data_IF_056163669917
#
_entry.id   IF_056163669917
#
_cell.length_a   1.000
_cell.length_b   1.000
_cell.length_c   1.000
_cell.angle_alpha   90.00
_cell.angle_beta   90.00
_cell.angle_gamma   90.00
#
_symmetry.space_group_name_H-M   'P 1'
#
loop_
_entity.id
_entity.type
_entity.pdbx_description
1 polymer ?
#
# COMPACT_ATOMS: atom_id res chain seq x y z
N UNK A 1 -26.44 -1.81 -3.68
CA UNK A 1 -24.71 -1.54 -4.44
C UNK A 1 -23.92 -1.00 -3.64
N UNK A 2 -24.07 0.76 -3.48
CA UNK A 2 -22.79 1.09 -2.33
C UNK A 2 -22.01 0.41 -1.45
N UNK A 3 -22.67 -0.94 -0.75
CA UNK A 3 -22.48 -1.43 0.40
C UNK A 3 -21.27 -2.41 -0.46
N UNK A 4 -22.25 -3.06 -1.93
CA UNK A 4 -21.19 -4.18 -2.21
C UNK A 4 -19.86 -3.81 -2.67
N UNK A 5 -20.22 -2.59 -3.25
CA UNK A 5 -18.48 -2.04 -3.71
C UNK A 5 -17.98 -1.76 -2.79
N UNK A 6 -18.47 -0.98 -1.68
CA UNK A 6 -17.42 -0.40 -0.59
C UNK A 6 -16.70 -1.76 -0.02
N UNK A 7 -17.31 -3.04 0.11
CA UNK A 7 -16.70 -4.44 0.35
C UNK A 7 -15.75 -5.02 -0.18
N UNK A 8 -16.27 -5.01 -1.70
CA UNK A 8 -15.37 -5.28 -2.63
C UNK A 8 -13.89 -4.68 -2.52
N UNK A 9 -13.80 -3.25 -2.39
CA UNK A 9 -12.87 -2.25 -2.68
C UNK A 9 -12.27 -2.79 -1.29
N UNK A 10 -12.72 -2.43 -0.09
CA UNK A 10 -12.05 -3.54 1.31
C UNK A 10 -11.20 -4.23 1.00
N UNK A 11 -11.59 -5.50 0.21
CA UNK A 11 -11.13 -6.60 0.04
C UNK A 11 -9.84 -6.88 -0.73
N UNK A 12 -9.95 -5.63 -2.22
CA UNK A 12 -8.88 -5.32 -2.76
C UNK A 12 -7.81 -4.61 -2.06
N UNK A 13 -8.54 -3.79 -1.08
CA UNK A 13 -7.14 -2.93 -0.46
C UNK A 13 -6.22 -3.68 0.54
N UNK A 14 -6.97 -4.95 1.07
CA UNK A 14 -6.20 -5.77 1.91
C UNK A 14 -5.34 -6.72 1.19
N UNK A 15 -5.58 -7.13 -0.13
CA UNK A 15 -5.16 -8.14 -0.91
C UNK A 15 -3.70 -7.26 -1.05
N UNK A 16 -3.98 -6.06 -1.45
CA UNK A 16 -2.39 -4.90 -1.95
C UNK A 16 -1.71 -4.94 -1.00
N UNK A 17 -2.36 -4.22 0.50
CA UNK A 17 -1.50 -3.91 1.52
C UNK A 17 -0.75 -5.28 2.29
N UNK A 18 -1.52 -6.63 1.94
CA UNK A 18 -0.54 -8.13 1.97
C UNK A 18 0.14 -8.14 1.18
N UNK A 19 0.31 -7.77 -0.31
CA UNK A 19 1.29 -7.75 -0.81
C UNK A 19 2.66 -6.70 -0.92
N UNK A 20 2.06 -5.46 0.03
CA UNK A 20 2.98 -4.75 0.06
C UNK A 20 3.99 -5.06 1.22
N UNK A 21 3.10 -5.35 1.86
CA UNK A 21 3.53 -6.00 3.46
C UNK A 21 4.94 -7.72 3.29
N UNK A 22 4.36 -8.18 2.38
CA UNK A 22 5.24 -9.19 1.48
C UNK A 22 6.31 -8.89 0.96
N UNK A 23 6.47 -7.51 0.07
CA UNK A 23 7.60 -7.40 -0.77
C UNK A 23 8.39 -6.33 0.36
N UNK A 24 7.94 -5.90 1.20
CA UNK A 24 8.71 -4.50 2.00
C UNK A 24 9.66 -5.81 3.53
N UNK A 25 9.29 -6.90 3.58
CA UNK A 25 9.29 -7.93 4.06
C UNK A 25 10.70 -8.94 4.11
N UNK A 26 10.31 -8.97 2.31
CA UNK A 26 11.02 -10.14 1.71
C UNK A 26 12.09 -8.88 1.36
N UNK A 27 12.05 -7.67 0.91
CA UNK A 27 13.56 -7.04 1.08
C UNK A 27 13.82 -6.65 2.04
N UNK A 28 13.26 -6.69 3.12
CA UNK A 28 13.85 -6.33 4.65
C UNK A 28 15.14 -7.28 5.18
N UNK A 29 14.46 -8.86 5.05
CA UNK A 29 14.82 -9.86 4.96
C UNK A 29 16.69 -9.94 4.24
N UNK A 30 16.31 -9.86 3.09
CA UNK A 30 17.53 -9.72 2.01
C UNK A 30 18.13 -8.67 2.40
N UNK A 31 17.82 -7.44 2.56
CA UNK A 31 19.16 -6.99 3.25
C UNK A 31 20.03 -6.76 4.40
N UNK A 32 18.76 -7.58 5.26
CA UNK A 32 19.44 -7.95 6.51
C UNK A 32 20.44 -8.71 6.57
N UNK A 33 19.92 -9.97 5.30
CA UNK A 33 20.85 -11.14 4.93
C UNK A 33 22.36 -10.69 4.58
N UNK A 34 21.96 -9.90 3.54
CA UNK A 34 23.35 -9.51 2.51
C UNK A 34 24.16 -8.44 3.74
N UNK A 35 23.68 -7.93 4.85
CA UNK A 35 24.33 -7.21 5.43
C UNK A 35 24.85 -8.29 6.81
N UNK A 36 24.85 -9.30 7.20
CA UNK A 36 24.95 -10.30 7.55
C UNK A 36 26.30 -11.02 6.78
N UNK A 37 26.08 -11.88 5.68
CA UNK A 37 26.54 -12.04 4.70
C UNK A 37 28.12 -11.45 4.43
N UNK A 38 28.10 -9.87 4.43
CA UNK A 38 29.07 -8.77 4.02
C UNK A 38 30.16 -8.94 5.56
N UNK A 39 29.52 -9.25 6.57
CA UNK A 39 30.42 -9.16 8.10
C UNK A 39 30.64 -10.27 8.09
N UNK A 40 30.28 -11.52 7.49
CA UNK A 40 30.92 -12.82 6.97
C UNK A 40 32.31 -12.93 6.36
N UNK A 41 32.28 -12.33 5.10
CA UNK A 41 33.19 -12.50 4.24
C UNK A 41 33.99 -11.50 4.78
N UNK A 42 34.04 -10.30 5.26
CA UNK A 42 35.10 -9.52 6.08
C UNK A 42 36.01 -10.28 6.92
N UNK A 43 35.12 -11.16 7.69
CA UNK A 43 36.06 -12.01 8.79
C UNK A 43 36.17 -13.32 8.42
N UNK A 44 35.89 -14.02 7.36
CA UNK A 44 36.14 -15.15 6.75
C UNK A 44 37.83 -15.12 5.42
N UNK A 45 38.17 -13.59 5.50
CA UNK A 45 39.44 -12.90 4.74
C UNK A 45 40.34 -12.99 5.69
N UNK A 46 40.14 -13.01 7.12
CA UNK A 46 41.11 -13.28 8.01
C UNK A 46 40.72 -14.97 9.08
N UNK A 47 42.44 -15.34 8.51
CA UNK A 47 42.58 -16.82 9.05
C UNK A 47 42.08 -17.07 10.54
N UNK A 48 42.00 -16.08 11.54
CA UNK A 48 41.82 -16.50 13.13
C UNK A 48 40.09 -16.73 12.92
N UNK A 49 40.28 -17.86 13.27
CA UNK A 49 38.87 -18.41 14.66
C UNK A 49 37.92 -19.56 13.63
N UNK A 50 37.91 -20.75 14.26
CA UNK A 50 36.87 -21.80 13.93
C UNK A 50 35.84 -22.20 14.32
N UNK A 51 35.20 -21.18 15.26
CA UNK A 51 33.65 -20.98 15.94
C UNK A 51 32.92 -20.23 15.48
N UNK A 52 33.64 -19.05 14.67
CA UNK A 52 33.28 -17.84 14.33
C UNK A 52 32.14 -18.14 13.18
N UNK A 53 32.52 -18.81 11.75
CA UNK A 53 31.82 -19.17 10.87
C UNK A 53 30.53 -20.09 10.63
N UNK A 54 30.81 -20.78 12.45
CA UNK A 54 29.80 -21.91 12.43
C UNK A 54 28.06 -21.08 12.80
N UNK A 55 28.96 -20.22 13.72
CA UNK A 55 27.75 -19.28 14.17
C UNK A 55 27.33 -18.52 13.25
N UNK A 56 27.71 -18.05 12.03
CA UNK A 56 27.40 -17.27 11.05
C UNK A 56 26.92 -18.14 10.18
N UNK A 57 27.20 -19.16 9.97
CA UNK A 57 26.35 -20.10 8.80
C UNK A 57 24.46 -20.29 9.65
N UNK A 58 24.97 -20.57 11.21
CA UNK A 58 23.76 -20.65 11.56
C UNK A 58 22.46 -19.40 11.79
N UNK A 59 23.31 -18.18 11.86
CA UNK A 59 22.60 -16.62 11.28
C UNK A 59 21.94 -16.91 9.71
N UNK A 60 22.87 -17.22 8.89
CA UNK A 60 22.30 -17.63 7.72
C UNK A 60 21.25 -18.70 7.46
N UNK A 61 21.18 -19.40 8.40
CA UNK A 61 20.08 -20.50 8.47
C UNK A 61 19.05 -20.01 8.52
N UNK A 62 19.13 -19.50 10.28
CA UNK A 62 17.81 -19.08 10.69
C UNK A 62 17.20 -17.74 9.58
N UNK A 63 17.99 -17.13 9.09
CA UNK A 63 17.42 -16.20 7.83
C UNK A 63 16.60 -16.45 6.84
N UNK A 64 17.34 -17.93 6.04
CA UNK A 64 17.13 -18.29 5.46
C UNK A 64 15.46 -19.11 6.01
N UNK A 65 15.53 -19.72 6.94
CA UNK A 65 14.49 -20.79 7.55
C UNK A 65 13.12 -19.78 8.27
N UNK A 66 13.69 -18.53 8.27
CA UNK A 66 12.64 -17.32 8.02
C UNK A 66 11.82 -16.81 7.62
N UNK A 67 12.22 -16.77 6.40
CA UNK A 67 12.18 -16.22 4.59
C UNK A 67 11.18 -17.45 4.17
N UNK A 68 11.93 -18.91 4.65
CA UNK A 68 10.88 -20.32 3.77
C UNK A 68 9.42 -19.99 4.73
N UNK A 69 9.44 -20.32 6.32
CA UNK A 69 8.51 -19.91 6.91
C UNK A 69 7.54 -18.68 6.02
N UNK A 70 7.62 -18.19 6.23
CA UNK A 70 6.89 -16.45 5.81
C UNK A 70 6.58 -17.24 4.12
N UNK A 71 6.76 -17.61 3.21
CA UNK A 71 6.59 -18.01 1.77
C UNK A 71 5.79 -19.11 2.31
N UNK A 72 5.65 -20.03 2.94
CA UNK A 72 5.04 -21.41 3.38
C UNK A 72 3.84 -20.91 3.80
N UNK A 73 3.68 -19.45 4.39
CA UNK A 73 2.51 -19.45 5.48
C UNK A 73 1.64 -18.21 5.00
N UNK A 74 1.20 -17.98 4.67
CA UNK A 74 0.30 -16.63 4.57
C UNK A 74 0.07 -15.80 6.21
N UNK A 75 0.72 -15.26 6.43
CA UNK A 75 1.45 -14.78 7.80
C UNK A 75 0.14 -13.73 8.44
N UNK A 76 -0.66 -14.39 9.69
CA UNK A 76 -1.50 -13.18 10.26
C UNK A 76 -0.54 -12.29 10.73
N UNK A 77 -1.16 -10.54 10.98
CA UNK A 77 -0.33 -9.77 10.80
C UNK A 77 0.68 -9.92 12.58
N UNK A 78 0.57 -11.26 14.00
CA UNK A 78 1.11 -10.99 14.46
C UNK A 78 2.38 -11.96 14.39
N UNK A 79 2.11 -13.04 13.21
CA UNK A 79 3.18 -14.10 12.93
C UNK A 79 4.66 -12.90 12.43
N UNK A 80 4.30 -11.67 11.46
CA UNK A 80 4.95 -11.20 10.84
C UNK A 80 5.75 -10.30 11.89
N UNK A 81 4.88 -10.04 13.00
CA UNK A 81 6.25 -8.86 13.92
C UNK A 81 7.36 -10.43 15.23
N UNK A 82 6.45 -11.33 15.19
CA UNK A 82 7.08 -12.66 15.88
C UNK A 82 8.48 -12.68 14.90
N UNK A 83 8.23 -12.58 13.53
CA UNK A 83 9.93 -13.36 12.86
C UNK A 83 10.21 -12.07 12.51
N UNK A 84 9.93 -10.46 12.27
CA UNK A 84 10.67 -9.37 12.47
C UNK A 84 11.75 -9.14 13.87
N UNK A 85 11.22 -9.96 15.04
CA UNK A 85 11.93 -9.97 16.26
C UNK A 85 12.88 -11.00 16.09
N UNK A 86 12.59 -12.60 15.59
CA UNK A 86 13.06 -13.29 16.09
C UNK A 86 14.65 -12.98 14.42
N UNK A 87 14.02 -12.19 13.49
CA UNK A 87 15.49 -11.97 12.21
C UNK A 87 16.40 -10.48 13.00
N UNK A 88 15.62 -9.55 13.84
CA UNK A 88 16.39 -8.79 14.54
C UNK A 88 17.39 -9.44 15.67
N UNK A 89 16.62 -10.63 16.60
CA UNK A 89 17.23 -11.27 17.73
C UNK A 89 18.89 -12.24 16.88
N UNK A 90 18.59 -12.65 15.51
CA UNK A 90 19.95 -13.08 14.60
C UNK A 90 20.86 -12.11 14.55
N UNK A 91 20.30 -10.85 13.97
CA UNK A 91 21.34 -9.70 13.52
C UNK A 91 21.79 -9.49 14.36
N UNK A 92 21.58 -9.21 16.12
CA UNK A 92 21.70 -8.92 17.20
C UNK A 92 22.73 -9.71 17.52
N UNK A 93 22.91 -11.16 17.31
CA UNK A 93 23.77 -12.19 18.02
C UNK A 93 24.80 -12.22 17.21
N UNK A 94 24.65 -11.78 15.74
CA UNK A 94 25.84 -11.65 14.77
C UNK A 94 26.72 -10.72 14.78
N UNK A 95 26.25 -9.63 15.45
CA UNK A 95 26.58 -7.76 15.47
C UNK A 95 27.51 -8.20 16.61
N UNK A 96 26.65 -8.80 18.20
CA UNK A 96 27.68 -9.23 19.34
C UNK A 96 28.80 -10.26 18.68
N UNK A 97 28.80 -11.35 17.99
CA UNK A 97 30.23 -12.02 17.49
C UNK A 97 30.91 -11.31 17.56
N UNK A 98 30.67 -10.55 15.88
CA UNK A 98 31.17 -9.22 15.51
C UNK A 98 32.06 -8.30 16.32
N UNK A 99 31.64 -7.99 17.14
CA UNK A 99 31.92 -7.04 18.29
C UNK A 99 32.92 -8.18 18.84
N UNK A 100 32.81 -8.99 19.54
CA UNK A 100 33.37 -10.19 20.47
C UNK A 100 34.92 -10.38 19.45
N UNK A 101 34.76 -10.63 18.50
CA UNK A 101 35.94 -11.22 17.86
C UNK A 101 37.08 -10.80 17.24
N UNK A 102 36.82 -9.04 17.62
CA UNK A 102 37.70 -8.28 18.09
C UNK A 102 39.03 -7.97 16.11
N UNK A 103 38.14 -8.64 15.08
CA UNK A 103 38.81 -8.44 14.01
C UNK A 103 38.60 -7.21 13.08
N UNK A 104 37.44 -6.57 13.69
CA UNK A 104 37.11 -5.53 12.26
C UNK A 104 37.39 -3.93 12.65
N UNK A 105 38.15 -3.69 11.72
CA UNK A 105 37.92 -1.39 12.60
C UNK A 105 36.95 -1.15 12.50
N UNK A 106 37.24 -0.50 13.77
CA UNK A 106 35.82 0.83 14.38
C UNK A 106 35.21 1.35 13.26
N UNK A 107 35.83 1.91 12.21
CA UNK A 107 34.94 2.49 10.89
C UNK A 107 34.01 1.89 10.20
N UNK A 108 34.77 0.56 10.05
CA UNK A 108 34.31 -0.29 9.15
C UNK A 108 32.68 -0.91 9.86
N UNK A 109 32.44 -1.22 11.34
CA UNK A 109 31.96 -1.68 12.08
C UNK A 109 30.80 -0.44 11.94
N UNK A 110 31.07 0.82 11.55
CA UNK A 110 30.07 2.09 12.34
C UNK A 110 29.39 2.38 10.91
N UNK A 111 29.92 2.17 10.11
CA UNK A 111 29.07 1.98 8.75
C UNK A 111 28.19 0.96 8.76
N UNK A 112 28.49 -0.16 9.09
CA UNK A 112 27.94 -1.39 9.01
C UNK A 112 26.32 -1.34 9.81
N UNK A 113 26.80 -0.79 11.02
CA UNK A 113 25.69 -0.72 12.23
C UNK A 113 24.64 1.09 11.61
N UNK A 114 25.46 1.89 11.20
CA UNK A 114 24.48 2.66 10.76
C UNK A 114 23.62 2.34 9.56
N UNK A 115 23.84 1.46 8.89
CA UNK A 115 23.47 0.81 6.99
C UNK A 115 22.52 0.04 7.76
N UNK A 116 22.20 -0.76 8.85
CA UNK A 116 21.88 -1.65 9.17
C UNK A 116 20.35 -1.03 10.11
N UNK A 117 20.63 0.10 11.18
CA UNK A 117 19.33 0.80 11.67
C UNK A 117 18.60 1.80 9.74
N UNK A 118 19.55 2.02 9.32
CA UNK A 118 18.75 2.62 8.04
C UNK A 118 17.66 1.82 7.58
N UNK A 119 18.17 0.11 7.73
CA UNK A 119 17.74 -0.63 6.73
C UNK A 119 16.64 -1.00 7.29
N UNK A 120 16.69 -1.26 9.04
CA UNK A 120 15.89 -1.56 9.92
C UNK A 120 14.43 -0.45 9.74
N UNK A 121 15.02 0.82 10.25
CA UNK A 121 13.83 2.22 9.89
C UNK A 121 13.20 2.55 9.28
N UNK A 122 13.37 1.72 7.53
CA UNK A 122 13.37 2.40 6.16
C UNK A 122 11.93 0.84 6.04
N UNK A 123 12.69 -0.45 6.53
CA UNK A 123 11.98 -2.12 5.51
C UNK A 123 11.74 -2.79 6.55
N UNK A 124 11.89 -2.47 8.05
CA UNK A 124 11.34 -3.50 9.00
C UNK A 124 9.62 -3.42 9.12
N UNK A 125 9.48 -4.28 8.72
CA UNK A 125 7.69 -4.29 9.32
C UNK A 125 6.87 -4.24 10.37
N UNK A 126 6.24 -3.07 10.71
CA UNK A 126 5.50 -3.44 11.90
C UNK A 126 5.47 -1.81 12.26
N UNK A 127 5.22 -1.50 13.88
CA UNK A 127 3.91 -0.40 14.10
C UNK A 127 5.82 0.82 14.33
N UNK A 128 5.73 2.13 14.20
CA UNK A 128 6.91 2.74 14.28
C UNK A 128 7.49 2.74 15.77
N UNK A 129 6.84 2.34 16.59
CA UNK A 129 7.77 1.97 18.12
C UNK A 129 8.50 0.37 18.07
N UNK A 130 7.86 -0.32 17.50
CA UNK A 130 8.80 -1.91 17.96
C UNK A 130 9.98 -1.85 17.31
N UNK A 131 9.96 -1.19 15.70
CA UNK A 131 11.16 -0.54 15.11
C UNK A 131 12.03 0.38 15.11
N UNK A 132 11.39 1.20 15.79
CA UNK A 132 12.39 1.89 16.46
C UNK A 132 13.27 1.81 17.56
N UNK A 133 12.38 0.78 18.98
CA UNK A 133 13.26 -0.08 19.32
C UNK A 133 13.94 -1.09 18.86
N UNK A 134 13.75 -1.81 18.14
CA UNK A 134 14.61 -2.36 17.59
C UNK A 134 15.93 -1.53 16.54
N UNK A 135 15.81 -0.60 16.20
CA UNK A 135 16.39 -0.03 16.18
C UNK A 135 18.02 0.91 17.36
N UNK A 136 16.85 1.21 18.21
CA UNK A 136 17.59 1.63 19.17
C UNK A 136 18.53 0.89 19.88
N UNK A 137 17.85 -0.91 19.75
CA UNK A 137 18.84 -2.07 20.48
C UNK A 137 19.90 -2.01 19.73
N UNK A 138 20.02 -2.56 18.57
CA UNK A 138 21.53 -2.28 17.77
C UNK A 138 22.11 -0.90 17.95
N UNK A 139 22.04 0.05 18.40
CA UNK A 139 22.50 1.16 18.53
C UNK A 139 23.33 1.16 19.85
N UNK A 140 22.73 0.64 21.03
CA UNK A 140 22.80 0.66 22.53
C UNK A 140 23.91 -0.51 22.55
N UNK A 141 23.67 -1.84 22.07
CA UNK A 141 24.62 -2.33 21.44
C UNK A 141 25.48 -1.83 21.28
N UNK A 142 26.00 -1.44 19.81
CA UNK A 142 27.29 -0.51 19.86
C UNK A 142 27.96 0.06 20.73
N UNK A 143 27.41 0.85 21.05
CA UNK A 143 27.61 2.13 21.97
C UNK A 143 28.19 1.27 23.32
N UNK A 144 27.33 0.74 23.52
CA UNK A 144 27.79 -0.17 24.91
C UNK A 144 29.28 -1.15 24.61
N UNK A 145 29.37 -1.20 23.46
CA UNK A 145 30.85 -2.17 23.09
C UNK A 145 31.72 -0.72 23.16
N UNK A 146 31.71 0.49 22.12
CA UNK A 146 32.58 1.41 22.35
C UNK A 146 32.85 2.25 23.87
N UNK A 147 31.97 1.94 24.60
CA UNK A 147 32.02 2.42 25.72
C UNK A 147 33.34 1.55 27.07
N UNK A 148 32.50 0.01 26.72
CA UNK A 148 33.48 -1.16 27.42
C UNK A 148 35.31 -0.92 26.89
N UNK A 149 35.47 -0.19 25.92
CA UNK A 149 36.87 -0.14 24.91
C UNK A 149 37.25 1.21 25.66
N UNK A 150 36.74 1.58 26.16
CA UNK A 150 37.08 3.16 27.03
C UNK A 150 38.79 2.93 27.04
N UNK A 151 39.24 2.14 27.33
CA UNK A 151 41.26 2.06 27.46
C UNK A 151 41.81 2.30 26.03
N UNK A 152 41.27 2.45 24.99
CA UNK A 152 41.63 2.71 24.12
C UNK A 152 41.15 4.52 22.96
N UNK A 153 40.02 4.30 23.11
CA UNK A 153 39.13 5.61 22.10
C UNK A 153 39.56 6.99 23.01
N UNK A 154 39.69 8.08 21.48
CA UNK A 154 39.58 9.26 21.87
C UNK A 154 38.11 10.06 21.83
N UNK A 155 38.07 11.00 23.19
CA UNK A 155 36.73 11.36 22.97
C UNK A 155 36.46 12.03 22.00
N UNK A 156 36.50 12.12 21.23
CA UNK A 156 36.42 12.95 19.72
C UNK A 156 35.70 11.73 18.84
N UNK A 157 36.51 10.65 18.73
CA UNK A 157 35.73 9.28 18.22
C UNK A 157 34.11 9.28 18.48
N UNK A 158 34.67 9.09 20.27
CA UNK A 158 32.60 8.93 20.29
C UNK A 158 31.94 10.03 20.06
N UNK A 159 32.42 11.10 20.00
CA UNK A 159 31.12 11.91 20.10
C UNK A 159 31.08 11.86 18.31
N UNK A 160 31.67 11.62 17.38
CA UNK A 160 31.48 11.57 15.86
C UNK A 160 30.60 10.14 15.62
N UNK A 161 31.14 9.70 16.39
CA UNK A 161 30.56 7.90 16.24
C UNK A 161 28.29 8.25 16.60
N UNK A 162 28.28 8.87 17.95
CA UNK A 162 26.86 9.38 18.31
C UNK A 162 26.55 10.13 17.41
N UNK A 163 27.10 11.15 16.85
CA UNK A 163 26.54 12.18 15.55
C UNK A 163 26.15 11.42 14.53
N UNK A 164 27.07 10.77 13.68
CA UNK A 164 26.72 9.46 12.89
C UNK A 164 25.24 8.98 12.71
N UNK A 165 25.34 7.73 14.34
CA UNK A 165 23.95 7.34 14.54
C UNK A 165 22.59 7.83 15.12
N UNK A 166 22.79 8.85 15.34
CA UNK A 166 22.06 9.96 15.74
C UNK A 166 21.45 10.49 14.43
N UNK A 167 22.40 10.53 13.54
CA UNK A 167 21.81 11.31 12.15
C UNK A 167 21.13 10.15 10.91
N UNK A 168 21.47 9.23 11.69
CA UNK A 168 21.07 7.70 10.56
C UNK A 168 19.41 7.29 11.42
N UNK A 169 19.57 7.72 12.62
CA UNK A 169 18.32 7.60 13.19
C UNK A 169 17.09 9.00 12.88
N UNK A 170 17.65 10.16 12.84
CA UNK A 170 16.68 11.15 12.02
C UNK A 170 16.38 10.66 10.47
N UNK A 171 17.06 10.51 9.65
CA UNK A 171 17.25 10.05 8.36
C UNK A 171 16.14 9.08 8.13
N UNK A 172 16.70 7.81 8.57
CA UNK A 172 15.85 7.18 8.92
C UNK A 172 14.10 6.98 9.24
N UNK A 173 13.92 7.86 10.50
CA UNK A 173 12.23 8.12 10.80
C UNK A 173 12.31 8.94 9.70
N UNK A 174 12.90 10.15 9.51
CA UNK A 174 12.15 11.25 8.52
C UNK A 174 11.15 10.05 7.18
N UNK A 175 12.17 9.27 6.82
CA UNK A 175 12.16 8.65 5.50
C UNK A 175 10.95 7.76 5.75
N UNK A 176 10.88 7.20 6.65
CA UNK A 176 9.31 6.40 7.16
C UNK A 176 8.29 7.07 7.28
N UNK A 177 8.54 8.41 8.04
CA UNK A 177 6.87 9.20 8.28
C UNK A 177 6.83 9.57 7.02
N UNK A 178 7.73 9.81 5.94
CA UNK A 178 7.15 10.49 4.47
C UNK A 178 6.76 9.09 3.41
N UNK A 179 6.89 8.16 3.89
CA UNK A 179 6.85 7.00 3.19
C UNK A 179 5.04 6.58 3.08
N UNK A 180 4.73 6.61 4.87
CA UNK A 180 4.08 6.35 5.32
C UNK A 180 2.80 7.04 4.89
N UNK A 181 3.23 8.83 4.75
CA UNK A 181 2.36 10.05 4.36
C UNK A 181 1.93 9.73 2.94
N UNK A 182 3.16 9.09 1.82
CA UNK A 182 2.74 9.18 0.53
C UNK A 182 1.81 7.94 0.27
N UNK A 183 1.88 6.89 1.57
CA UNK A 183 0.88 5.24 0.81
C UNK A 183 -0.54 6.04 1.64
N UNK A 184 -0.43 7.22 2.78
CA UNK A 184 -1.92 7.44 2.79
C UNK A 184 -2.61 8.42 2.25
N UNK A 185 -1.36 9.48 1.73
CA UNK A 185 -2.34 10.09 0.38
C UNK A 185 -2.76 9.40 -0.81
N UNK A 186 -1.75 7.90 -0.92
CA UNK A 186 -2.19 7.41 -2.46
C UNK A 186 -3.48 6.73 -1.78
N UNK A 187 -4.08 6.33 -0.50
CA UNK A 187 -4.86 5.32 -0.09
C UNK A 187 -6.04 6.30 -0.20
N UNK A 188 -6.03 7.66 0.44
CA UNK A 188 -7.00 8.91 0.40
C UNK A 188 -7.54 9.40 -0.62
N UNK A 189 -6.66 9.48 -2.21
CA UNK A 189 -6.63 9.80 -3.56
C UNK A 189 -7.92 8.66 -4.14
N UNK A 190 -7.41 7.23 -4.27
CA UNK A 190 -7.99 5.70 -4.58
C UNK A 190 -9.30 6.04 -3.82
N UNK A 191 -9.31 6.06 -2.74
CA UNK A 191 -11.08 6.64 -2.06
C UNK A 191 -11.85 7.74 -2.90
N UNK A 192 -11.04 8.93 -2.45
CA UNK A 192 -11.96 9.73 -3.36
C UNK A 192 -12.25 9.54 -4.74
N UNK A 193 -11.50 8.95 -6.21
CA UNK A 193 -11.71 8.80 -7.67
C UNK A 193 -12.94 7.95 -7.37
N UNK A 194 -12.91 6.67 -6.71
CA UNK A 194 -14.14 5.60 -6.69
C UNK A 194 -15.66 6.28 -6.20
N UNK A 195 -15.45 7.10 -5.22
CA UNK A 195 -16.86 7.84 -4.77
C UNK A 195 -16.94 8.52 -5.72
N UNK A 196 -16.13 9.34 -6.89
CA UNK A 196 -16.44 10.20 -7.77
C UNK A 196 -17.29 9.51 -8.35
N UNK A 197 -16.70 8.46 -9.10
CA UNK A 197 -16.98 7.48 -9.81
C UNK A 197 -18.28 6.62 -9.35
N UNK A 198 -18.50 6.30 -8.61
CA UNK A 198 -19.70 5.60 -8.10
C UNK A 198 -20.75 6.78 -7.98
N UNK A 199 -20.73 8.08 -7.94
CA UNK A 199 -21.77 9.23 -8.21
C UNK A 199 -21.86 9.88 -8.86
N UNK A 200 -21.07 9.44 -9.72
CA UNK A 200 -21.12 9.59 -11.65
C UNK A 200 -21.88 8.31 -12.22
N UNK A 201 -21.81 6.86 -11.67
CA UNK A 201 -22.43 6.04 -12.05
C UNK A 201 -23.54 6.64 -11.71
N UNK A 202 -24.49 6.80 -10.67
CA UNK A 202 -25.88 7.03 -10.18
C UNK A 202 -26.18 8.22 -10.85
N UNK A 203 -25.92 8.96 -11.10
CA UNK A 203 -26.16 10.31 -11.81
C UNK A 203 -26.36 9.81 -13.56
N UNK A 204 -25.35 8.70 -13.84
CA UNK A 204 -26.10 8.59 -15.54
C UNK A 204 -26.96 7.46 -15.46
N UNK A 205 -27.44 6.45 -14.03
CA UNK A 205 -28.59 5.99 -14.25
C UNK A 205 -29.44 6.90 -14.24
N UNK A 206 -29.55 8.01 -13.07
CA UNK A 206 -31.02 8.76 -13.31
C UNK A 206 -30.81 9.50 -14.40
N UNK A 207 -30.27 9.80 -15.48
CA UNK A 207 -30.47 10.00 -16.29
C UNK A 207 -31.06 9.27 -17.41
N UNK A 208 -30.28 8.03 -17.30
CA UNK A 208 -30.97 7.06 -18.23
C UNK A 208 -32.48 6.78 -17.77
N UNK A 209 -32.81 7.13 -16.63
CA UNK A 209 -33.98 6.52 -16.06
C UNK A 209 -34.85 7.51 -16.23
N UNK A 210 -34.60 8.75 -16.22
CA UNK A 210 -35.71 10.21 -16.84
C UNK A 210 -35.72 10.26 -17.79
N UNK A 211 -34.93 9.41 -18.83
CA UNK A 211 -35.03 9.56 -20.50
C UNK A 211 -36.02 8.40 -20.73
N UNK A 212 -36.10 7.37 -20.49
CA UNK A 212 -37.50 6.23 -20.09
C UNK A 212 -38.59 6.58 -19.99
N UNK A 213 -39.04 7.40 -18.97
CA UNK A 213 -39.84 7.60 -18.02
C UNK A 213 -41.15 8.71 -18.37
N UNK A 214 -40.55 9.05 -19.62
CA UNK A 214 -41.32 10.46 -20.28
C UNK A 214 -41.89 9.96 -22.33
N UNK A 215 -41.02 8.98 -22.38
CA UNK A 215 -41.26 8.62 -23.52
C UNK A 215 -41.28 7.18 -23.70
N UNK A 216 -41.86 6.16 -24.45
CA UNK A 216 -41.98 5.14 -24.71
C UNK A 216 -40.67 4.29 -25.31
N UNK A 217 -40.24 3.67 -25.15
CA UNK A 217 -38.86 3.16 -25.30
C UNK A 217 -38.34 2.96 -27.07
N UNK A 218 -39.55 2.53 -27.40
CA UNK A 218 -39.74 2.26 -29.13
C UNK A 218 -39.23 4.32 -29.79
N UNK A 219 -39.70 5.29 -29.17
CA UNK A 219 -39.49 6.40 -29.41
C UNK A 219 -38.34 6.86 -29.43
N UNK A 220 -37.85 6.68 -28.02
CA UNK A 220 -36.12 7.06 -27.54
C UNK A 220 -35.17 6.58 -28.72
N UNK A 221 -35.32 5.45 -29.17
CA UNK A 221 -34.60 4.85 -29.62
C UNK A 221 -34.35 5.63 -31.14
N UNK A 222 -35.52 5.55 -32.06
CA UNK A 222 -35.75 6.64 -32.97
C UNK A 222 -35.22 8.36 -32.77
N UNK A 223 -35.36 8.53 -32.02
CA UNK A 223 -34.90 10.42 -31.68
C UNK A 223 -33.31 10.28 -31.62
N UNK A 224 -32.91 9.21 -30.56
CA UNK A 224 -31.34 8.72 -30.26
C UNK A 224 -30.74 8.55 -31.89
N UNK A 225 -30.77 7.91 -32.99
CA UNK A 225 -30.08 7.52 -34.40
C UNK A 225 -30.53 8.53 -34.79
N UNK A 226 -31.61 9.66 -35.17
CA UNK A 226 -32.01 11.19 -35.74
C UNK A 226 -30.90 11.59 -35.71
N UNK A 227 -30.82 12.01 -33.76
CA UNK A 227 -29.53 13.34 -33.08
C UNK A 227 -28.12 12.78 -33.69
N UNK A 228 -28.08 11.54 -33.65
CA UNK A 228 -26.90 10.44 -33.95
C UNK A 228 -26.29 11.09 -35.94
N UNK A 229 -27.09 10.72 -36.50
CA UNK A 229 -27.37 11.23 -38.06
C UNK A 229 -27.00 12.68 -38.23
N UNK A 230 -27.88 13.63 -37.90
CA UNK A 230 -27.82 15.02 -37.57
C UNK A 230 -26.26 15.60 -37.29
N UNK A 231 -25.94 15.11 -35.88
CA UNK A 231 -24.67 15.31 -35.68
C UNK A 231 -23.18 14.91 -36.43
N UNK A 232 -23.36 14.01 -37.28
CA UNK A 232 -22.32 13.60 -38.12
C UNK A 232 -22.41 14.56 -39.00
N UNK A 233 -23.55 14.84 -39.90
CA UNK A 233 -23.74 15.67 -41.13
C UNK A 233 -23.32 17.18 -40.66
N UNK A 234 -23.65 17.41 -39.11
CA UNK A 234 -22.66 19.13 -38.85
C UNK A 234 -21.65 18.80 -38.72
N UNK A 235 -20.47 17.79 -38.53
CA UNK A 235 -19.14 17.59 -38.34
C UNK A 235 -18.75 17.72 -39.73
N UNK A 236 -19.48 17.04 -41.04
CA UNK A 236 -19.18 17.42 -42.30
C UNK A 236 -19.09 18.82 -43.13
N UNK A 237 -19.96 19.81 -42.46
CA UNK A 237 -19.97 20.75 -42.70
C UNK A 237 -19.94 21.88 -41.64
N UNK A 238 -18.84 22.78 -42.06
CA UNK A 238 -18.71 23.60 -40.83
C UNK A 238 -19.40 24.99 -41.11
N UNK A 239 -20.68 25.00 -40.36
CA UNK A 239 -21.58 25.80 -40.98
C UNK A 239 -21.89 25.92 -39.00
N UNK A 240 -21.29 26.91 -38.53
CA UNK A 240 -22.14 27.91 -36.69
C UNK A 240 -23.64 27.99 -37.76
N UNK A 241 -24.71 26.97 -36.83
CA UNK A 241 -26.14 27.33 -36.92
C UNK A 241 -26.60 27.17 -35.89
N UNK A 242 -27.52 28.37 -35.22
CA UNK A 242 -27.75 28.86 -33.56
C UNK A 242 -28.82 27.35 -33.86
N UNK A 243 -28.27 26.98 -32.39
CA UNK A 243 -29.86 26.14 -31.71
C UNK A 243 -31.52 26.82 -31.72
N UNK A 244 -32.49 25.66 -32.77
CA UNK A 244 -33.50 26.22 -32.12
C UNK A 244 -34.26 25.09 -32.47
N UNK A 245 -34.57 24.27 -31.38
CA UNK A 245 -35.26 22.69 -31.42
C UNK A 245 -37.12 23.40 -31.83
N UNK A 246 -37.66 22.87 -32.55
CA UNK A 246 -38.68 22.86 -33.12
C UNK A 246 -39.10 21.88 -34.01
N UNK A 247 -38.67 20.81 -33.89
CA UNK A 247 -39.32 19.35 -34.70
C UNK A 247 -40.48 19.25 -33.71
N UNK A 248 -41.71 18.96 -34.28
CA UNK A 248 -43.03 18.15 -33.40
C UNK A 248 -43.21 16.86 -34.29
N UNK A 249 -43.09 15.63 -34.61
CA UNK A 249 -42.98 14.68 -35.08
C UNK A 249 -44.12 13.90 -34.61
N UNK A 250 -45.58 14.48 -35.40
CA UNK A 250 -46.98 13.70 -35.04
C UNK A 250 -46.89 12.78 -36.19
N UNK A 251 -47.37 11.36 -35.21
CA UNK A 251 -47.19 10.05 -36.23
C UNK A 251 -49.08 10.00 -36.06
N UNK A 252 -49.52 9.52 -37.30
CA UNK A 252 -51.03 8.91 -36.95
C UNK A 252 -50.82 7.28 -37.01
N UNK A 253 -51.38 7.39 -35.79
CA UNK A 253 -51.76 5.69 -35.67
C UNK A 253 -53.30 5.37 -36.26
N UNK A 254 -53.75 4.53 -37.58
CA UNK A 254 -54.99 4.61 -37.58
C UNK A 254 -55.79 3.45 -36.93
N UNK A 255 -55.32 2.33 -35.98
CA UNK A 255 -55.99 1.63 -35.59
C UNK A 255 -55.42 1.51 -33.75
N UNK A 256 -55.56 2.79 -33.16
CA UNK A 256 -55.92 2.53 -31.72
C UNK A 256 -57.38 2.87 -30.83
N UNK A 257 -57.55 1.33 -30.12
CA UNK A 257 -58.81 1.56 -29.43
C UNK A 257 -58.54 2.34 -27.95
N UNK A 258 -59.11 3.29 -27.86
CA UNK A 258 -58.88 3.96 -26.73
C UNK A 258 -59.89 3.38 -25.61
N UNK A 259 -59.20 2.81 -24.94
CA UNK A 259 -59.82 2.44 -23.57
C UNK A 259 -60.31 3.44 -22.51
N UNK A 260 -60.75 4.59 -22.19
CA UNK A 260 -61.30 5.18 -21.67
C UNK A 260 -61.84 4.76 -20.11
N UNK A 261 -61.22 4.49 -18.77
CA UNK A 261 -61.89 3.99 -17.62
C UNK A 261 -62.55 4.85 -17.11
N UNK A 262 -63.99 5.61 -17.36
CA UNK A 262 -64.74 6.13 -16.21
C UNK A 262 -64.34 5.53 -15.06
N UNK A 263 -63.94 6.29 -13.81
CA UNK A 263 -63.90 6.04 -12.75
C UNK A 263 -65.17 6.73 -11.36
N UNK A 264 -66.39 7.34 -12.48
CA UNK A 264 -67.16 7.77 -11.77
C UNK A 264 -68.43 6.41 -11.40
N UNK A 265 -68.15 5.27 -11.97
CA UNK A 265 -69.48 4.22 -12.13
C UNK A 265 -68.71 3.31 -10.47
N UNK A 266 -67.80 3.71 -10.27
CA UNK A 266 -67.50 2.93 -8.98
C UNK A 266 -68.07 3.36 -7.55
N UNK A 267 -68.75 4.29 -7.62
CA UNK A 267 -69.30 5.00 -6.10
C UNK A 267 -70.98 4.34 -5.45
N UNK A 268 -71.38 3.34 -6.53
CA UNK A 268 -72.72 2.94 -6.28
C UNK A 268 -72.55 1.56 -6.04
N UNK A 269 -71.29 0.76 -5.71
CA UNK A 269 -71.46 -0.76 -5.30
C UNK A 269 -70.59 -0.78 -3.86
N UNK A 270 -70.56 0.50 -3.02
CA UNK A 270 -70.07 -0.03 -1.54
C UNK A 270 -71.75 0.16 -1.04
N UNK A 271 -72.51 -0.75 -0.40
CA UNK A 271 -73.91 -0.52 0.32
C UNK A 271 -72.89 -0.26 1.41
N UNK A 272 -73.87 0.98 2.64
CA UNK A 272 -74.09 1.12 3.98
C UNK A 272 -74.12 -0.14 4.61
N UNK A 273 -73.32 -0.32 5.83
CA UNK A 273 -73.62 -1.57 6.90
C UNK A 273 -73.54 -3.04 6.47
#
# INVERSE_FOLDING_TARGET
MSRALAMDMDALFSRYLARLRLTLFVTYQGVTGASMLSCVLLLHTQDDVTLLPTLLTLGVLLLVLSAAGWLLRQPSPSAVLANSLVSHAAVLAGLLVALTGGAVPAGRLLAAVCLLVLAQLTMAPGPTLLVGGQALATSLLYAGFRLAEETACGRHQILVDSVLLTCAHGVGHYYRHMTRSGHMAALVATRRCIDSRVKLECEREHQEQLLLSVIPAYIAAEVKRGIMVKMADVRATDKTAKKQFHDLHVQRHNNVRYGEVDCDRQKNLVPPD
#
